data_IF_720360590721
#
_entry.id   IF_720360590721
#
_cell.length_a   1.000
_cell.length_b   1.000
_cell.length_c   1.000
_cell.angle_alpha   90.00
_cell.angle_beta   90.00
_cell.angle_gamma   90.00
#
_symmetry.space_group_name_H-M   'P 1'
#
loop_
_entity.id
_entity.type
_entity.pdbx_description
1 polymer ?
#
# COMPACT_ATOMS: atom_id res chain seq x y z
N UNK A 1 -46.34 -7.41 -47.19
CA UNK A 1 -45.43 -8.18 -47.44
C UNK A 1 -44.08 -7.79 -47.95
N UNK A 2 -42.64 -8.06 -47.72
CA UNK A 2 -42.27 -7.21 -46.12
C UNK A 2 -41.15 -6.75 -46.22
N UNK A 3 -41.04 -5.71 -46.24
CA UNK A 3 -39.52 -5.14 -45.90
C UNK A 3 -38.81 -5.77 -44.37
N UNK A 4 -37.67 -6.23 -44.70
CA UNK A 4 -37.16 -6.50 -44.04
C UNK A 4 -35.45 -5.76 -44.20
N UNK A 5 -35.54 -5.17 -42.86
CA UNK A 5 -34.15 -4.27 -42.58
C UNK A 5 -33.56 -4.83 -41.41
N UNK A 6 -32.11 -4.95 -42.11
CA UNK A 6 -31.11 -6.20 -41.48
C UNK A 6 -29.65 -4.69 -40.48
N UNK A 7 -30.64 -4.69 -39.72
CA UNK A 7 -29.63 -3.69 -38.84
C UNK A 7 -28.02 -4.51 -37.91
N UNK A 8 -27.36 -4.14 -38.75
CA UNK A 8 -25.97 -4.86 -38.07
C UNK A 8 -25.67 -3.89 -36.87
N UNK A 9 -25.16 -5.09 -35.54
CA UNK A 9 -24.62 -4.39 -34.98
C UNK A 9 -23.11 -3.74 -35.04
N UNK A 10 -23.56 -2.56 -34.58
CA UNK A 10 -22.09 -1.60 -34.64
C UNK A 10 -20.78 -1.71 -33.78
N UNK A 11 -19.96 -3.20 -34.16
CA UNK A 11 -18.62 -3.63 -33.56
C UNK A 11 -18.20 -2.09 -32.95
N UNK A 12 -18.08 -1.69 -31.46
CA UNK A 12 -17.78 -0.86 -30.80
C UNK A 12 -15.74 -1.20 -30.89
N UNK A 13 -15.15 -0.47 -31.30
CA UNK A 13 -13.39 -1.21 -31.39
C UNK A 13 -13.40 -1.17 -29.58
N UNK A 14 -12.89 -2.79 -29.57
CA UNK A 14 -12.51 -3.28 -28.10
C UNK A 14 -11.92 -1.74 -27.61
N UNK A 15 -11.90 -1.25 -26.35
CA UNK A 15 -11.27 -0.47 -25.50
C UNK A 15 -10.28 -1.48 -24.91
N UNK A 16 -9.18 -1.36 -25.01
CA UNK A 16 -8.08 -2.44 -23.94
C UNK A 16 -8.39 -2.21 -22.68
N UNK A 17 -8.81 -3.88 -22.80
CA UNK A 17 -9.10 -4.21 -21.47
C UNK A 17 -8.11 -3.68 -20.74
N UNK A 18 -8.64 -2.87 -19.71
CA UNK A 18 -7.86 -2.34 -18.84
C UNK A 18 -6.92 -3.61 -17.65
N UNK A 19 -6.31 -4.41 -18.16
CA UNK A 19 -5.84 -5.32 -17.19
C UNK A 19 -5.49 -5.33 -16.25
N UNK A 20 -6.95 -5.77 -15.53
CA UNK A 20 -6.93 -5.70 -13.89
C UNK A 20 -5.59 -6.32 -13.90
N UNK A 21 -4.45 -5.80 -12.80
CA UNK A 21 -3.34 -6.49 -12.68
C UNK A 21 -3.62 -6.89 -11.19
N UNK A 22 -4.99 -8.40 -11.02
CA UNK A 22 -5.72 -8.79 -10.26
C UNK A 22 -4.01 -9.83 -9.42
N UNK A 23 -4.47 -9.60 -7.90
CA UNK A 23 -3.51 -10.45 -7.08
C UNK A 23 -3.55 -11.63 -7.82
N UNK A 24 -2.74 -11.93 -8.28
CA UNK A 24 -2.83 -14.23 -8.72
C UNK A 24 -2.09 -14.62 -7.48
N UNK A 25 -3.06 -15.03 -6.49
CA UNK A 25 -2.11 -15.63 -5.30
C UNK A 25 -2.97 -17.12 -5.25
N UNK A 26 -2.07 -18.52 -5.38
CA UNK A 26 -2.84 -19.78 -5.37
C UNK A 26 -3.21 -20.22 -3.92
N UNK A 27 -4.04 -20.81 -3.49
CA UNK A 27 -4.44 -21.48 -2.65
C UNK A 27 -3.51 -21.45 -1.77
N UNK A 28 -1.79 -22.00 -1.98
CA UNK A 28 -1.24 -22.33 -1.26
C UNK A 28 -0.18 -20.95 -1.02
N UNK A 29 -0.38 -20.31 -1.72
CA UNK A 29 0.39 -18.92 -1.47
C UNK A 29 -0.49 -18.23 -0.15
N UNK A 30 -1.72 -18.46 -0.20
CA UNK A 30 -2.86 -17.41 0.67
C UNK A 30 -2.49 -18.51 2.21
N UNK A 31 -2.14 -19.80 2.13
CA UNK A 31 -2.65 -20.21 3.27
C UNK A 31 -0.83 -19.99 4.11
N UNK A 32 0.50 -20.07 3.07
CA UNK A 32 1.92 -19.87 3.61
C UNK A 32 1.30 -18.27 3.84
N UNK A 33 1.25 -17.45 3.07
CA UNK A 33 1.07 -16.19 4.12
C UNK A 33 0.78 -15.67 5.84
N UNK A 34 -0.65 -16.57 5.83
CA UNK A 34 -0.96 -16.94 6.91
C UNK A 34 -0.27 -17.64 7.98
N UNK A 35 -0.12 -18.83 7.84
CA UNK A 35 0.62 -19.26 8.44
C UNK A 35 1.93 -18.29 9.07
N UNK A 36 2.96 -17.93 7.92
CA UNK A 36 4.07 -17.28 8.20
C UNK A 36 4.00 -16.26 9.13
N UNK A 37 2.73 -15.01 8.69
CA UNK A 37 2.38 -13.92 9.43
C UNK A 37 2.05 -14.21 11.05
N UNK A 38 1.30 -15.67 11.30
CA UNK A 38 0.84 -15.58 12.66
C UNK A 38 2.09 -16.70 13.40
N UNK A 39 3.02 -17.53 13.04
CA UNK A 39 4.29 -17.50 13.30
C UNK A 39 4.76 -16.27 13.71
N UNK A 40 5.33 -15.51 12.32
CA UNK A 40 6.25 -14.29 12.61
C UNK A 40 5.43 -13.58 13.58
N UNK A 41 4.68 -13.22 14.15
CA UNK A 41 4.07 -12.33 14.97
C UNK A 41 3.81 -13.07 16.54
N UNK A 42 3.97 -14.01 16.16
CA UNK A 42 3.80 -14.95 17.84
C UNK A 42 5.47 -14.65 18.59
N UNK A 43 6.28 -14.50 17.36
CA UNK A 43 7.82 -14.41 17.62
C UNK A 43 8.50 -12.84 17.85
N UNK A 44 7.99 -11.78 17.47
CA UNK A 44 8.24 -10.70 17.43
C UNK A 44 7.05 -9.37 17.04
N UNK A 45 7.04 -8.16 17.90
CA UNK A 45 6.36 -7.26 16.88
C UNK A 45 7.43 -7.02 15.93
N UNK A 46 6.33 -7.39 14.88
CA UNK A 46 6.60 -7.17 13.31
C UNK A 46 6.64 -5.38 12.93
N UNK A 47 5.62 -5.15 13.01
CA UNK A 47 5.71 -3.17 13.17
C UNK A 47 6.67 -2.78 13.59
N UNK A 48 6.98 -3.02 14.93
CA UNK A 48 8.22 -2.27 15.59
C UNK A 48 9.43 -2.49 14.91
N UNK A 49 9.85 -4.13 14.18
CA UNK A 49 10.98 -4.31 13.69
C UNK A 49 11.10 -3.84 12.26
N UNK A 50 9.85 -3.61 11.96
CA UNK A 50 9.77 -2.58 10.47
C UNK A 50 10.41 -1.27 10.75
N UNK A 51 9.63 -0.40 11.73
CA UNK A 51 10.09 0.61 11.79
C UNK A 51 11.24 0.59 12.18
N UNK A 52 12.03 0.46 13.25
CA UNK A 52 13.30 0.16 13.48
C UNK A 52 14.43 0.34 12.02
N UNK A 53 14.16 -1.03 11.64
CA UNK A 53 14.68 -1.01 10.25
C UNK A 53 14.38 0.25 8.67
N UNK A 54 13.16 0.85 9.13
CA UNK A 54 13.22 2.06 8.43
C UNK A 54 13.87 3.28 8.99
N UNK A 55 13.94 3.44 10.23
CA UNK A 55 14.43 4.19 11.26
C UNK A 55 16.24 4.27 10.76
N UNK A 56 16.48 3.30 10.05
CA UNK A 56 17.82 2.71 10.39
C UNK A 56 17.98 2.91 8.45
N UNK A 57 17.44 2.96 8.01
CA UNK A 57 17.74 2.92 6.10
C UNK A 57 17.65 4.34 5.84
N UNK A 58 19.00 4.88 5.63
CA UNK A 58 19.41 6.25 5.22
C UNK A 58 19.02 6.46 3.74
N UNK A 59 18.37 5.47 2.80
CA UNK A 59 17.61 5.52 1.69
C UNK A 59 16.44 6.67 1.95
N UNK A 60 15.46 6.24 3.17
CA UNK A 60 14.44 6.58 3.41
C UNK A 60 14.67 7.84 4.03
N UNK A 61 13.56 8.38 3.89
CA UNK A 61 12.84 10.05 4.22
C UNK A 61 12.12 9.52 5.77
N UNK A 62 11.87 8.28 6.44
CA UNK A 62 11.00 8.07 7.49
C UNK A 62 11.44 8.68 8.54
N UNK A 63 12.85 8.87 9.08
CA UNK A 63 12.99 9.78 10.09
C UNK A 63 13.08 11.16 10.10
N UNK A 64 12.70 11.61 8.95
CA UNK A 64 12.14 13.32 9.01
C UNK A 64 10.82 13.26 9.25
N UNK A 65 10.39 12.26 8.92
CA UNK A 65 8.69 11.95 8.42
C UNK A 65 8.25 12.24 10.20
N UNK A 66 9.30 11.34 11.22
CA UNK A 66 9.21 11.11 12.64
C UNK A 66 9.15 12.61 13.45
N UNK A 67 9.88 13.18 12.82
CA UNK A 67 10.54 14.76 13.14
C UNK A 67 9.78 15.63 13.19
N UNK A 68 9.33 15.57 11.54
CA UNK A 68 8.66 16.89 11.40
C UNK A 68 7.58 17.30 12.30
N UNK A 69 6.55 16.12 12.56
CA UNK A 69 5.23 15.92 13.39
C UNK A 69 5.58 15.38 15.03
N UNK A 70 7.06 14.87 15.16
CA UNK A 70 7.08 14.90 16.93
C UNK A 70 7.72 16.47 17.53
N UNK A 71 8.28 17.17 16.62
CA UNK A 71 9.08 18.33 17.09
C UNK A 71 10.46 18.20 17.98
N UNK A 72 10.89 16.64 18.33
CA UNK A 72 11.62 16.03 18.65
C UNK A 72 12.74 15.61 17.64
N UNK A 73 13.78 16.27 17.90
CA UNK A 73 15.29 15.43 16.82
C UNK A 73 15.68 14.22 17.42
N UNK A 74 15.17 13.14 16.37
CA UNK A 74 15.70 11.60 16.65
C UNK A 74 17.08 11.57 16.55
N UNK A 75 17.96 11.43 17.76
CA UNK A 75 19.40 11.08 17.70
C UNK A 75 20.51 10.42 16.44
N UNK A 76 21.58 10.82 16.64
CA UNK A 76 22.21 9.65 15.82
C UNK A 76 22.79 8.58 16.38
N UNK A 77 22.05 7.21 16.38
CA UNK A 77 22.11 6.08 17.21
C UNK A 77 21.44 5.04 15.65
N UNK A 78 21.98 3.75 15.93
CA UNK A 78 21.25 2.61 15.55
C UNK A 78 19.95 2.71 15.98
N UNK A 79 18.80 2.50 15.80
CA UNK A 79 17.34 2.27 16.37
C UNK A 79 17.07 0.44 16.86
N UNK A 80 16.49 0.22 17.86
CA UNK A 80 16.26 -0.86 18.38
C UNK A 80 14.74 -1.02 18.49
N UNK A 81 14.21 -2.34 18.59
CA UNK A 81 12.57 -2.49 18.60
C UNK A 81 12.43 -1.55 20.22
N UNK A 82 13.47 -1.83 21.17
CA UNK A 82 13.20 -1.14 22.38
C UNK A 82 13.31 0.51 21.84
N UNK A 83 13.86 1.09 21.29
CA UNK A 83 13.67 2.30 21.46
C UNK A 83 12.52 2.90 20.50
N UNK A 84 11.82 1.89 19.22
CA UNK A 84 11.06 2.07 18.98
C UNK A 84 9.91 2.11 20.26
N UNK A 85 9.51 1.40 20.59
CA UNK A 85 8.57 1.38 21.98
C UNK A 85 8.24 2.66 22.77
N UNK A 86 9.80 3.10 23.25
CA UNK A 86 9.07 4.09 23.89
C UNK A 86 9.62 5.74 23.29
N UNK A 87 9.18 5.59 21.78
CA UNK A 87 8.93 6.72 20.69
C UNK A 87 7.29 5.97 20.63
N UNK A 88 6.15 7.31 21.44
CA UNK A 88 4.89 6.79 20.94
C UNK A 88 4.66 7.37 19.49
N UNK A 89 5.28 8.22 18.97
CA UNK A 89 4.66 8.11 17.38
C UNK A 89 4.99 6.92 16.39
N UNK A 90 6.71 6.67 16.76
CA UNK A 90 7.18 5.55 16.38
C UNK A 90 6.07 4.07 16.46
N UNK A 91 5.89 4.09 17.55
CA UNK A 91 5.23 2.91 18.66
C UNK A 91 3.53 2.94 17.21
N UNK A 92 3.35 4.40 17.35
CA UNK A 92 1.58 4.00 17.02
C UNK A 92 1.84 3.62 15.38
N UNK A 93 3.05 4.23 14.34
CA UNK A 93 2.82 3.26 13.82
C UNK A 93 2.98 1.86 13.01
N UNK A 94 3.96 1.79 13.85
CA UNK A 94 4.35 0.09 14.56
C UNK A 94 2.62 -0.30 14.96
N UNK A 95 2.18 -0.05 15.54
CA UNK A 95 0.90 -0.55 15.89
C UNK A 95 -0.01 -0.48 14.44
N UNK A 96 -0.17 0.78 14.03
CA UNK A 96 -1.03 0.65 12.14
C UNK A 96 -0.32 -0.40 11.17
N UNK A 97 1.04 -0.84 11.36
CA UNK A 97 1.28 -1.82 10.17
C UNK A 97 1.02 -2.92 10.95
N UNK A 98 1.00 -3.26 12.54
CA UNK A 98 0.47 -4.52 12.65
C UNK A 98 -0.56 -5.14 12.36
N UNK A 99 -1.79 -3.89 12.79
CA UNK A 99 -3.04 -3.66 12.96
C UNK A 99 -4.02 -3.50 11.23
N UNK A 100 -3.10 -2.48 10.47
CA UNK A 100 -3.53 -3.04 8.61
C UNK A 100 -3.01 -4.47 8.25
N UNK A 101 -2.16 -4.87 8.54
CA UNK A 101 -1.60 -6.61 8.10
C UNK A 101 -2.58 -7.29 8.45
N UNK A 102 -3.04 -7.21 9.87
CA UNK A 102 -3.84 -8.35 10.53
C UNK A 102 -5.09 -8.33 9.93
N UNK A 103 -5.46 -6.98 9.51
CA UNK A 103 -6.75 -6.66 8.60
C UNK A 103 -6.92 -7.40 7.39
N UNK A 104 -5.88 -7.53 6.64
CA UNK A 104 -5.82 -8.04 5.21
C UNK A 104 -5.44 -9.26 4.92
N UNK A 105 -4.77 -9.46 6.05
CA UNK A 105 -4.46 -11.50 5.96
C UNK A 105 -5.13 -12.06 6.11
N UNK A 106 -6.18 -11.38 7.42
CA UNK A 106 -7.66 -12.11 8.15
C UNK A 106 -8.34 -12.41 6.65
N UNK A 107 -8.54 -11.90 5.48
CA UNK A 107 -9.21 -11.65 4.04
C UNK A 107 -9.00 -13.29 3.60
N UNK A 108 -7.16 -13.21 3.28
CA UNK A 108 -6.93 -14.02 2.40
C UNK A 108 -7.44 -15.48 2.15
N UNK A 109 -8.79 -15.97 2.75
CA UNK A 109 -9.16 -17.15 2.73
C UNK A 109 -10.55 -17.17 2.23
N UNK A 110 -10.87 -15.60 2.25
CA UNK A 110 -12.50 -15.17 1.48
C UNK A 110 -12.75 -15.29 0.15
N UNK A 111 -13.34 -15.13 -0.59
CA UNK A 111 -13.69 -16.00 -2.09
C UNK A 111 -13.66 -14.23 -2.76
N UNK A 112 -13.63 -13.46 -2.06
CA UNK A 112 -13.55 -12.17 -2.87
C UNK A 112 -12.40 -11.30 -1.96
N UNK A 113 -11.27 -12.04 -1.55
CA UNK A 113 -10.15 -11.68 -0.64
C UNK A 113 -9.43 -10.70 -1.79
N UNK A 114 -9.58 -10.90 -3.20
CA UNK A 114 -8.68 -10.07 -4.01
C UNK A 114 -9.44 -8.55 -3.74
N UNK A 115 -10.49 -8.26 -4.05
CA UNK A 115 -11.79 -7.17 -3.86
C UNK A 115 -11.60 -6.76 -2.83
N UNK A 116 -11.87 -7.51 -0.72
CA UNK A 116 -11.22 -6.70 -0.28
C UNK A 116 -9.97 -6.24 0.38
N UNK A 117 -8.85 -7.37 0.17
CA UNK A 117 -7.65 -6.45 0.30
C UNK A 117 -7.47 -5.68 -1.02
N UNK A 118 -8.22 -4.82 -2.26
CA UNK A 118 -7.80 -3.95 -2.95
C UNK A 118 -8.63 -2.75 -2.18
N UNK A 119 -9.55 -2.88 -1.74
CA UNK A 119 -10.43 -1.68 -0.62
C UNK A 119 -9.65 -1.08 0.10
N UNK A 120 -9.19 -1.98 0.92
CA UNK A 120 -8.76 -1.68 2.44
C UNK A 120 -7.31 -1.12 2.07
N UNK A 121 -6.68 -1.66 1.04
CA UNK A 121 -5.27 -0.71 0.39
C UNK A 121 -5.50 0.65 -0.36
N UNK A 122 -6.51 0.69 -1.66
CA UNK A 122 -6.83 1.80 -1.74
C UNK A 122 -7.41 2.75 -0.56
N UNK A 123 -8.01 2.61 0.57
CA UNK A 123 -8.12 3.40 1.79
C UNK A 123 -7.63 3.95 2.27
N UNK A 124 -6.09 2.75 2.44
CA UNK A 124 -4.92 3.00 3.40
C UNK A 124 -4.13 4.27 2.71
N UNK A 125 -4.19 4.17 1.08
CA UNK A 125 -3.32 5.00 0.34
C UNK A 125 -3.95 6.45 0.34
N UNK A 126 -5.65 6.10 0.63
CA UNK A 126 -5.85 7.02 0.49
C UNK A 126 -6.00 8.17 2.48
N UNK A 127 -5.60 7.73 2.94
CA UNK A 127 -5.16 8.19 4.47
C UNK A 127 -4.18 8.84 4.84
N UNK A 128 -2.95 8.12 4.12
CA UNK A 128 -1.64 8.27 3.88
C UNK A 128 -1.52 9.88 3.18
N UNK A 129 -2.52 10.13 2.17
CA UNK A 129 -2.26 11.45 1.72
C UNK A 129 -3.34 12.44 2.23
N UNK A 130 -3.94 11.95 3.35
CA UNK A 130 -4.88 13.40 3.91
C UNK A 130 -3.99 13.23 5.47
N UNK A 131 -3.29 12.22 5.77
CA UNK A 131 -2.05 12.54 6.42
C UNK A 131 -1.06 13.45 6.23
N UNK A 132 -1.13 13.55 4.73
CA UNK A 132 0.24 14.17 4.53
C UNK A 132 1.14 13.80 4.70
N UNK A 133 1.32 12.60 4.21
CA UNK A 133 2.44 11.81 3.98
C UNK A 133 2.63 11.33 2.90
N UNK A 134 4.30 12.06 2.69
CA UNK A 134 4.40 12.00 1.18
C UNK A 134 5.28 10.90 1.03
N UNK A 135 5.38 9.80 0.53
CA UNK A 135 6.16 8.39 0.09
C UNK A 135 6.91 8.67 -1.28
N UNK A 136 8.08 9.43 -1.63
CA UNK A 136 8.74 8.99 -2.84
C UNK A 136 8.83 7.59 -3.30
N UNK A 137 9.35 7.34 -4.47
CA UNK A 137 9.23 6.06 -4.93
C UNK A 137 9.81 5.22 -4.69
N UNK A 138 10.94 5.65 -3.39
CA UNK A 138 12.01 5.25 -2.82
C UNK A 138 11.82 4.66 -1.55
N UNK A 139 10.86 5.23 -0.77
CA UNK A 139 10.27 4.88 0.56
C UNK A 139 9.06 3.78 0.14
N UNK A 140 8.21 3.65 -0.47
CA UNK A 140 7.46 2.49 -0.94
C UNK A 140 8.58 1.19 -1.20
N UNK A 141 9.53 1.22 -1.94
CA UNK A 141 10.88 0.10 -2.18
C UNK A 141 11.14 -0.46 -0.96
N UNK A 142 11.53 0.57 0.09
CA UNK A 142 12.31 0.21 1.60
C UNK A 142 11.07 -0.18 2.20
N UNK A 143 10.14 0.11 2.49
CA UNK A 143 8.97 -0.39 3.14
C UNK A 143 8.67 -1.71 2.76
N UNK A 144 8.69 -2.48 1.82
CA UNK A 144 8.45 -3.43 1.10
C UNK A 144 10.02 -4.12 1.59
N UNK A 145 11.36 -3.71 1.47
CA UNK A 145 11.70 -4.89 1.69
C UNK A 145 12.12 -5.11 3.06
N UNK A 146 11.90 -3.56 3.96
CA UNK A 146 12.42 -4.03 5.16
C UNK A 146 11.17 -4.72 6.37
N UNK A 147 9.83 -5.02 5.45
CA UNK A 147 8.51 -5.61 5.67
C UNK A 147 9.04 -7.35 5.49
N UNK A 148 9.33 -7.40 4.08
CA UNK A 148 10.03 -8.80 4.06
C UNK A 148 11.20 -9.13 4.73
N UNK A 149 12.24 -8.52 5.21
CA UNK A 149 13.30 -8.85 6.03
C UNK A 149 12.61 -9.18 7.86
N UNK A 150 11.41 -8.26 8.18
CA UNK A 150 11.39 -8.44 9.66
C UNK A 150 10.49 -9.67 9.18
N UNK A 151 9.84 -10.17 8.29
CA UNK A 151 8.96 -11.60 8.49
C UNK A 151 9.95 -12.50 8.53
N UNK A 152 10.68 -12.91 7.17
CA UNK A 152 11.64 -13.87 7.38
C UNK A 152 12.56 -13.56 8.13
N UNK A 153 12.97 -12.74 8.96
CA UNK A 153 14.10 -12.58 9.72
C UNK A 153 13.08 -13.57 11.59
N UNK A 154 11.84 -12.99 11.25
CA UNK A 154 11.54 -13.15 12.43
C UNK A 154 10.83 -15.22 12.15
N UNK A 155 10.82 -15.04 11.32
CA UNK A 155 10.53 -16.93 10.96
C UNK A 155 12.06 -17.60 11.01
N UNK A 156 13.02 -16.95 10.85
CA UNK A 156 14.43 -17.40 11.12
C UNK A 156 15.30 -17.57 12.62
N UNK A 157 14.65 -16.53 13.27
CA UNK A 157 15.11 -16.43 14.69
C UNK A 157 14.69 -18.54 15.43
N UNK A 158 13.73 -18.83 15.18
CA UNK A 158 13.67 -20.68 15.70
C UNK A 158 14.40 -21.38 15.15
N UNK A 159 14.60 -21.26 13.82
CA UNK A 159 14.78 -22.23 12.57
C UNK A 159 16.71 -22.61 12.74
N UNK A 160 16.53 -23.37 14.19
CA UNK A 160 17.93 -24.10 13.78
C UNK A 160 17.77 -25.39 13.05
N UNK A 161 17.29 -25.59 12.89
CA UNK A 161 16.43 -26.98 11.95
C UNK A 161 15.31 -26.89 11.17
N UNK A 162 15.37 -26.22 10.00
CA UNK A 162 14.23 -26.44 9.12
C UNK A 162 12.82 -25.78 9.10
N UNK A 163 12.30 -25.97 8.27
CA UNK A 163 10.56 -25.45 8.33
C UNK A 163 9.20 -26.56 7.80
N UNK A 164 8.76 -27.23 8.68
CA UNK A 164 7.82 -28.24 8.06
C UNK A 164 6.53 -27.09 7.05
N UNK A 165 6.40 -27.44 6.11
CA UNK A 165 5.21 -27.13 5.71
C UNK A 165 3.88 -28.05 5.34
N UNK A 166 3.30 -28.07 5.35
CA UNK A 166 1.70 -28.83 4.87
C UNK A 166 2.52 -29.76 4.29
N UNK A 167 2.80 -31.19 5.17
CA UNK A 167 2.88 -32.58 5.19
C UNK A 167 4.33 -33.13 4.40
N UNK A 168 5.07 -32.01 3.92
CA UNK A 168 6.62 -32.76 3.53
C UNK A 168 7.72 -31.48 4.04
N UNK A 169 8.96 -32.75 4.66
CA UNK A 169 10.41 -31.65 4.73
C UNK A 169 10.65 -31.31 3.52
N UNK A 170 11.07 -30.01 3.20
CA UNK A 170 11.30 -28.92 2.21
C UNK A 170 12.91 -28.92 2.81
N UNK A 171 14.09 -28.68 1.56
CA UNK A 171 14.91 -28.00 1.88
C UNK A 171 14.75 -26.63 2.55
N UNK A 172 15.62 -25.87 3.21
CA UNK A 172 15.67 -24.00 4.19
C UNK A 172 15.41 -23.57 3.07
N UNK A 173 16.84 -23.69 2.07
CA UNK A 173 16.72 -22.30 1.37
C UNK A 173 15.47 -22.76 -0.24
N UNK A 174 14.98 -23.50 -0.43
CA UNK A 174 13.72 -23.91 -1.34
C UNK A 174 12.11 -23.26 -0.54
N UNK A 175 12.14 -23.60 0.85
CA UNK A 175 11.26 -23.09 2.01
C UNK A 175 10.95 -21.80 1.37
N UNK A 176 12.41 -21.12 1.55
CA UNK A 176 12.51 -19.62 1.90
C UNK A 176 12.21 -18.42 0.49
N UNK A 177 12.68 -19.52 -0.25
CA UNK A 177 12.71 -18.55 -1.89
C UNK A 177 11.10 -18.73 -2.02
N UNK A 178 9.89 -19.89 -1.58
CA UNK A 178 9.09 -19.96 -1.71
C UNK A 178 7.90 -19.08 -1.15
N UNK A 179 8.12 -18.87 0.23
CA UNK A 179 7.87 -18.10 1.10
C UNK A 179 7.85 -16.36 0.77
N UNK A 180 9.08 -15.95 0.13
CA UNK A 180 9.74 -14.83 -0.25
C UNK A 180 8.62 -14.41 -1.60
N UNK A 181 8.52 -15.69 -1.85
CA UNK A 181 7.62 -15.49 -3.47
C UNK A 181 6.51 -14.75 -3.57
N UNK A 182 5.13 -15.32 -2.49
CA UNK A 182 4.16 -15.30 -1.96
C UNK A 182 4.05 -13.87 -1.47
N UNK A 183 4.66 -13.22 -0.40
CA UNK A 183 4.95 -12.39 0.69
C UNK A 183 5.13 -11.20 -0.37
N UNK A 184 6.29 -11.45 -1.48
CA UNK A 184 6.39 -10.38 -2.50
C UNK A 184 5.11 -9.92 -3.16
N UNK A 185 4.68 -11.43 -3.70
CA UNK A 185 3.12 -10.92 -4.47
C UNK A 185 2.01 -10.30 -3.93
N UNK A 186 2.05 -10.63 -2.74
CA UNK A 186 1.10 -10.00 -2.12
C UNK A 186 1.83 -8.31 -1.03
N UNK A 187 2.56 -8.33 -1.06
CA UNK A 187 3.22 -6.84 -0.65
C UNK A 187 2.93 -5.69 -1.79
N UNK A 188 3.40 -6.30 -2.38
CA UNK A 188 3.47 -5.59 -4.29
C UNK A 188 2.13 -5.47 -4.84
N UNK A 189 0.83 -6.16 -4.28
CA UNK A 189 -0.30 -5.89 -5.02
C UNK A 189 -0.63 -4.48 -3.54
N UNK A 190 -0.76 -4.70 -2.41
CA UNK A 190 -0.79 -3.86 -1.32
C UNK A 190 -0.64 -2.23 -1.78
N UNK A 191 0.62 -2.24 -2.03
CA UNK A 191 1.26 -1.20 -2.30
C UNK A 191 0.74 -0.46 -4.00
N UNK A 192 0.83 -1.31 -4.72
CA UNK A 192 0.12 -1.22 -5.95
C UNK A 192 -0.85 0.01 -5.91
N UNK A 193 -1.77 -0.44 -4.89
CA UNK A 193 -3.59 -0.14 -4.91
C UNK A 193 -3.09 1.25 -3.60
N UNK A 194 -2.31 0.69 -2.81
CA UNK A 194 -2.12 2.07 -1.70
C UNK A 194 -1.63 3.31 -2.77
N UNK A 195 -0.49 3.37 -3.59
CA UNK A 195 -0.11 4.00 -4.53
C UNK A 195 -1.98 4.69 -5.30
N UNK A 196 -2.46 3.74 -5.73
CA UNK A 196 -3.91 4.29 -6.72
C UNK A 196 -4.81 5.13 -5.74
N UNK A 197 -4.74 4.69 -4.14
CA UNK A 197 -5.92 5.40 -3.16
C UNK A 197 -5.12 6.39 -3.09
N UNK A 198 -3.99 6.98 -2.77
CA UNK A 198 -3.20 8.20 -2.26
C UNK A 198 -3.26 9.16 -4.00
N UNK A 199 -3.45 8.41 -5.20
CA UNK A 199 -3.43 9.22 -6.07
C UNK A 199 -5.09 10.27 -6.51
N UNK A 200 -5.91 8.84 -6.02
CA UNK A 200 -6.26 9.55 -6.61
C UNK A 200 -7.59 10.21 -5.73
N UNK A 201 -7.15 10.49 -4.24
CA UNK A 201 -7.47 11.54 -3.02
C UNK A 201 -7.11 12.62 -3.11
N UNK A 202 -5.23 12.50 -4.17
CA UNK A 202 -5.02 13.55 -4.54
C UNK A 202 -5.83 14.63 -5.91
N UNK A 203 -5.65 13.83 -7.00
CA UNK A 203 -6.80 14.20 -7.66
C UNK A 203 -7.90 15.16 -7.22
N UNK A 204 -9.24 14.67 -5.99
CA UNK A 204 -10.03 15.20 -5.88
C UNK A 204 -9.73 16.65 -5.01
N UNK A 205 -8.79 16.01 -4.40
CA UNK A 205 -8.64 17.24 -3.28
C UNK A 205 -8.41 18.52 -4.45
N UNK A 206 -7.52 17.86 -5.40
CA UNK A 206 -7.33 19.59 -6.21
C UNK A 206 -8.39 20.01 -7.12
N UNK A 207 -9.38 18.87 -7.69
CA UNK A 207 -10.64 19.70 -8.30
C UNK A 207 -11.35 20.13 -7.63
N UNK A 208 -11.21 19.99 -5.92
CA UNK A 208 -12.24 20.79 -5.43
C UNK A 208 -11.69 22.23 -4.39
N UNK A 209 -10.32 22.52 -4.63
CA UNK A 209 -9.57 24.09 -4.49
C UNK A 209 -9.56 24.47 -5.98
N UNK A 210 -10.11 24.24 -7.09
CA UNK A 210 -10.44 25.13 -8.32
C UNK A 210 -11.57 26.38 -7.47
N UNK A 211 -10.76 27.84 -7.79
CA UNK A 211 -11.64 28.70 -7.50
C UNK A 211 -12.55 28.41 -8.38
N UNK A 212 -14.13 29.17 -8.03
CA UNK A 212 -15.00 29.48 -8.81
C UNK A 212 -14.92 30.57 -9.61
N UNK A 213 -14.41 30.01 -11.06
CA UNK A 213 -14.49 30.78 -11.95
C UNK A 213 -15.68 31.06 -12.79
N UNK A 214 -16.53 31.71 -11.73
CA UNK A 214 -17.54 32.34 -11.90
C UNK A 214 -17.67 34.05 -11.39
N UNK A 215 -17.09 35.29 -11.97
CA UNK A 215 -17.15 36.24 -11.72
C UNK A 215 -16.18 36.80 -13.21
N UNK A 216 -16.80 36.75 -14.27
CA UNK A 216 -16.50 37.92 -15.72
C UNK A 216 -17.78 38.68 -15.51
N UNK A 217 -17.30 39.82 -15.06
CA UNK A 217 -18.13 40.93 -15.82
C UNK A 217 -18.14 40.92 -16.95
N UNK A 218 -19.38 40.69 -17.90
CA UNK A 218 -19.60 40.85 -19.22
C UNK A 218 -18.56 42.24 -19.91
N UNK A 219 -17.91 42.91 -20.82
CA UNK A 219 -17.70 43.97 -21.60
C UNK A 219 -18.87 44.30 -22.11
N UNK A 220 -19.36 45.70 -21.14
CA UNK A 220 -19.91 47.10 -22.03
C UNK A 220 -20.27 46.64 -23.70
N UNK A 221 -21.57 47.04 -24.02
CA UNK A 221 -21.86 47.37 -25.22
C UNK A 221 -22.56 48.62 -25.67
N UNK A 222 -21.73 49.38 -26.26
CA UNK A 222 -21.61 51.10 -27.01
C UNK A 222 -23.21 51.76 -26.91
N UNK A 223 -23.19 52.65 -26.62
CA UNK A 223 -22.87 54.05 -27.72
C UNK A 223 -23.41 55.24 -27.01
N UNK A 224 -22.13 55.96 -27.51
CA UNK A 224 -22.68 57.57 -27.45
C UNK A 224 -22.05 58.27 -29.28
N UNK A 225 -22.58 58.72 -29.47
CA UNK A 225 -22.73 59.47 -30.60
C UNK A 225 -23.06 60.85 -30.70
N UNK A 226 -22.05 61.90 -30.67
CA UNK A 226 -22.35 63.10 -30.85
C UNK A 226 -23.13 63.67 -32.04
N UNK A 227 -23.45 64.60 -31.84
CA UNK A 227 -23.88 66.22 -32.85
C UNK A 227 -24.99 66.03 -33.69
N UNK A 228 -26.16 66.88 -33.44
CA UNK A 228 -25.76 68.74 -33.63
C UNK A 228 -26.71 69.20 -32.55
#
# INVERSE_FOLDING_TARGET
MTLQDSTQPRVTPDSPALNARCMSLTMVERQVICATWEKASSQCDIGCELVARLLNDNRTRFRALLECKSGNFLGATTYTVEDVNEMKRARNVADGVNCFFNKVISKLMDDDYVDQIRELSLQLGAMHFRMKVWFQAENWLCVKNCLLDSVVTALLKDNKNGYVICGGVKRVQTVEKSITTAWFKFVQFIIQNMKKGFLAEALNSDSNNRPDKDCCPSPSGTSCTKSL
#
